data_IF_870761905319
#
_entry.id   IF_870761905319
#
_cell.length_a   1.000
_cell.length_b   1.000
_cell.length_c   1.000
_cell.angle_alpha   90.00
_cell.angle_beta   90.00
_cell.angle_gamma   90.00
#
_symmetry.space_group_name_H-M   'P 1'
#
loop_
_entity.id
_entity.type
_entity.pdbx_description
1 polymer ?
#
# COMPACT_ATOMS: atom_id res chain seq x y z
N UNK A 1 15.85 -8.07 -18.69
CA UNK A 1 14.35 -7.14 -18.24
C UNK A 1 14.58 -7.84 -16.66
N UNK A 2 14.28 -8.24 -16.30
CA UNK A 2 14.29 -9.23 -14.68
C UNK A 2 15.04 -8.22 -13.64
N UNK A 3 16.47 -8.41 -14.17
CA UNK A 3 17.19 -7.86 -13.35
C UNK A 3 16.72 -6.35 -13.11
N UNK A 4 16.93 -5.66 -14.10
CA UNK A 4 16.73 -3.66 -13.84
C UNK A 4 15.36 -3.61 -13.55
N UNK A 5 14.52 -4.66 -13.73
CA UNK A 5 12.99 -4.57 -13.11
C UNK A 5 12.91 -5.13 -11.75
N UNK A 6 13.90 -5.67 -11.21
CA UNK A 6 14.16 -5.63 -10.02
C UNK A 6 14.40 -4.63 -9.22
N UNK A 7 15.45 -4.03 -10.21
CA UNK A 7 16.39 -2.82 -9.34
C UNK A 7 15.20 -1.63 -9.40
N UNK A 8 14.45 -1.67 -10.16
CA UNK A 8 13.48 -0.26 -10.15
C UNK A 8 12.62 -0.30 -9.24
N UNK A 9 11.70 -1.41 -9.04
CA UNK A 9 10.91 -1.88 -7.88
C UNK A 9 12.00 -1.81 -6.09
N UNK A 10 12.98 -2.90 -5.62
CA UNK A 10 13.36 -2.03 -4.68
C UNK A 10 13.89 -0.85 -4.62
N UNK A 11 14.11 -0.03 -5.39
CA UNK A 11 14.76 1.12 -5.29
C UNK A 11 12.84 1.92 -4.70
N UNK A 12 12.03 1.96 -5.65
CA UNK A 12 10.77 2.61 -4.94
C UNK A 12 10.40 2.11 -3.57
N UNK A 13 10.83 0.56 -3.37
CA UNK A 13 10.63 0.18 -1.48
C UNK A 13 11.27 0.66 -0.80
N UNK A 14 12.56 1.03 -1.10
CA UNK A 14 13.36 1.55 -0.12
C UNK A 14 12.99 3.23 0.00
N UNK A 15 12.88 3.91 -1.06
CA UNK A 15 11.98 5.26 -0.71
C UNK A 15 10.88 5.09 -0.22
N UNK A 16 10.09 4.68 -0.36
CA UNK A 16 8.77 4.66 0.27
C UNK A 16 8.95 3.93 1.67
N UNK A 17 9.77 3.01 1.98
CA UNK A 17 10.07 2.21 3.31
C UNK A 17 9.69 3.43 4.54
N UNK A 18 10.61 4.94 4.43
CA UNK A 18 10.74 5.90 5.20
C UNK A 18 9.40 6.65 5.49
N UNK A 19 8.74 6.67 4.18
CA UNK A 19 7.58 7.27 4.52
C UNK A 19 6.42 6.19 4.69
N UNK A 20 6.16 5.10 4.59
CA UNK A 20 4.94 3.98 5.03
C UNK A 20 5.83 4.02 6.71
N UNK A 21 6.95 4.45 7.39
CA UNK A 21 6.90 4.22 8.50
C UNK A 21 6.28 5.15 9.27
N UNK A 22 6.20 6.16 8.82
CA UNK A 22 5.53 7.46 8.98
C UNK A 22 4.22 7.63 8.80
N UNK A 23 3.55 6.51 8.30
CA UNK A 23 2.24 6.83 7.91
C UNK A 23 1.55 5.73 8.77
N UNK A 24 2.35 4.68 9.41
CA UNK A 24 1.61 3.77 10.08
C UNK A 24 0.62 4.67 11.14
N UNK A 25 1.21 5.98 12.16
CA UNK A 25 0.77 6.80 12.87
C UNK A 25 0.36 8.03 12.52
N UNK A 26 -0.68 8.15 13.42
CA UNK A 26 -1.08 9.62 13.12
C UNK A 26 -0.30 10.49 14.01
N UNK A 27 0.11 11.59 12.87
CA UNK A 27 0.94 12.62 13.66
C UNK A 27 0.42 12.96 14.66
N UNK A 28 0.83 12.90 16.36
CA UNK A 28 0.37 13.57 17.39
C UNK A 28 0.52 14.91 17.08
N UNK A 29 -0.22 15.75 17.06
CA UNK A 29 -0.40 17.08 17.05
C UNK A 29 0.09 17.13 18.84
N UNK A 30 0.98 18.11 19.45
CA UNK A 30 1.24 18.05 20.62
C UNK A 30 0.55 18.70 21.49
N UNK A 31 -0.62 18.24 21.75
CA UNK A 31 -1.23 19.41 22.48
C UNK A 31 -0.70 20.00 23.73
N UNK A 32 0.49 21.37 23.12
CA UNK A 32 0.83 22.20 24.15
C UNK A 32 0.31 23.37 23.69
N UNK A 33 -0.89 23.63 24.58
CA UNK A 33 -1.11 25.45 24.48
C UNK A 33 -1.12 26.20 23.28
N UNK A 34 -2.27 25.92 22.82
CA UNK A 34 -3.43 27.16 22.15
C UNK A 34 -4.98 26.76 22.84
N UNK A 35 -4.70 27.55 23.58
CA UNK A 35 -5.65 28.57 24.06
C UNK A 35 -5.37 29.71 23.40
N UNK A 36 -6.58 30.08 22.73
CA UNK A 36 -6.69 31.82 22.16
C UNK A 36 -6.12 32.37 20.67
N UNK A 37 -7.20 31.56 19.53
CA UNK A 37 -6.98 32.43 18.74
C UNK A 37 -8.22 31.92 17.76
N UNK A 38 -9.18 33.43 18.17
CA UNK A 38 -10.52 33.13 17.35
C UNK A 38 -10.18 33.92 16.14
N UNK A 39 -10.57 33.21 14.86
CA UNK A 39 -10.93 33.91 13.40
C UNK A 39 -9.76 33.84 12.78
N UNK A 40 -9.56 33.45 11.81
CA UNK A 40 -9.02 33.73 10.26
C UNK A 40 -9.46 32.27 9.69
N UNK A 41 -10.18 32.64 8.46
CA UNK A 41 -9.98 31.47 7.64
C UNK A 41 -8.90 31.64 6.83
N UNK A 42 -8.01 30.35 7.00
CA UNK A 42 -6.81 29.89 6.01
C UNK A 42 -6.87 28.84 5.39
N UNK A 43 -6.51 29.03 4.10
CA UNK A 43 -6.20 27.79 3.27
C UNK A 43 -4.83 26.83 4.00
N UNK A 44 -5.02 26.12 4.39
CA UNK A 44 -4.43 25.36 5.10
C UNK A 44 -3.32 24.87 4.01
N UNK A 45 -1.98 25.52 3.85
CA UNK A 45 -0.96 24.22 3.19
C UNK A 45 -0.49 23.80 4.26
N UNK A 46 -1.24 22.15 4.62
CA UNK A 46 -0.97 21.35 5.03
C UNK A 46 0.26 20.69 5.08
N UNK A 47 1.58 20.88 5.84
CA UNK A 47 2.79 20.48 5.51
C UNK A 47 2.65 19.13 5.11
N UNK A 48 3.00 18.86 3.44
CA UNK A 48 2.42 17.61 2.98
C UNK A 48 2.49 16.43 3.63
N UNK A 49 1.51 15.57 3.88
CA UNK A 49 0.76 14.36 4.76
C UNK A 49 1.97 13.74 4.20
N UNK A 50 2.60 12.67 5.27
CA UNK A 50 3.42 11.64 4.57
C UNK A 50 2.63 11.00 3.90
N UNK A 51 1.50 10.68 3.51
CA UNK A 51 0.88 9.84 2.14
C UNK A 51 0.63 10.71 1.28
N UNK A 52 1.42 12.13 0.60
CA UNK A 52 1.22 12.92 -0.24
C UNK A 52 2.56 12.73 -0.29
N UNK A 53 3.69 12.67 0.02
CA UNK A 53 5.13 11.98 -0.19
C UNK A 53 5.31 10.90 -1.05
N UNK A 54 4.00 9.68 -0.73
CA UNK A 54 4.09 8.05 -1.22
C UNK A 54 3.39 8.78 -2.53
N UNK A 55 2.50 9.57 -2.68
CA UNK A 55 1.66 9.62 -4.17
C UNK A 55 3.36 10.40 -4.82
N UNK A 56 3.83 10.86 -4.59
CA UNK A 56 4.57 12.20 -4.92
C UNK A 56 5.58 10.98 -5.60
N UNK A 57 6.34 9.86 -4.58
CA UNK A 57 7.48 8.97 -5.54
C UNK A 57 6.41 7.98 -6.50
N UNK A 58 5.47 7.65 -6.17
CA UNK A 58 4.47 7.02 -6.88
C UNK A 58 4.56 7.64 -8.42
N UNK A 59 3.93 9.14 -8.61
CA UNK A 59 3.75 10.04 -9.66
C UNK A 59 5.10 10.09 -10.36
N UNK A 60 6.53 10.08 -9.51
CA UNK A 60 7.62 10.31 -10.13
C UNK A 60 8.19 9.70 -10.86
N UNK A 61 7.99 7.92 -10.60
CA UNK A 61 8.61 6.60 -11.38
C UNK A 61 7.29 6.60 -12.20
N UNK A 62 6.20 6.65 -11.91
CA UNK A 62 4.77 6.54 -13.27
C UNK A 62 5.49 7.35 -14.73
N UNK A 63 5.85 8.51 -14.08
CA UNK A 63 6.26 9.60 -15.13
C UNK A 63 7.27 9.35 -16.15
N UNK A 64 8.79 8.89 -15.29
CA UNK A 64 10.10 8.41 -15.53
C UNK A 64 9.55 6.95 -16.73
N UNK A 65 8.53 6.12 -15.82
CA UNK A 65 8.26 5.23 -16.79
C UNK A 65 7.85 5.32 -17.90
N UNK A 66 6.63 6.17 -18.00
CA UNK A 66 6.10 6.68 -19.72
C UNK A 66 6.67 7.61 -20.19
N UNK A 67 8.06 8.35 -20.18
CA UNK A 67 8.80 9.15 -21.25
C UNK A 67 9.60 8.08 -21.24
N UNK A 68 10.32 7.17 -20.79
CA UNK A 68 11.00 5.93 -21.30
C UNK A 68 10.48 5.33 -22.08
N UNK A 69 9.32 5.40 -22.44
CA UNK A 69 8.12 4.33 -23.15
C UNK A 69 8.36 2.65 -22.70
N UNK A 70 8.38 2.30 -21.09
CA UNK A 70 8.40 1.33 -20.71
C UNK A 70 6.91 0.73 -21.22
N UNK A 71 6.68 -0.21 -21.38
CA UNK A 71 5.45 -1.70 -21.58
C UNK A 71 4.81 -1.06 -20.54
N UNK A 72 3.46 -0.90 -20.85
CA UNK A 72 2.33 -0.30 -19.75
C UNK A 72 2.22 -1.90 -18.76
N UNK A 73 2.12 -3.25 -18.96
CA UNK A 73 2.29 -4.24 -18.77
C UNK A 73 3.43 -4.17 -17.82
N UNK A 74 4.62 -3.85 -18.03
CA UNK A 74 5.95 -3.81 -17.02
C UNK A 74 5.44 -2.82 -16.03
N UNK A 75 4.71 -1.64 -16.11
CA UNK A 75 4.78 -0.76 -15.13
C UNK A 75 3.74 -1.54 -14.19
N UNK A 76 2.25 -1.72 -15.08
CA UNK A 76 1.44 -2.20 -13.81
C UNK A 76 2.13 -3.30 -12.91
N UNK A 77 2.80 -4.48 -13.28
CA UNK A 77 3.09 -5.34 -12.52
C UNK A 77 3.98 -4.71 -11.34
N UNK A 78 5.12 -3.94 -11.96
CA UNK A 78 5.88 -2.70 -11.23
C UNK A 78 4.79 -2.30 -9.58
N UNK A 79 3.90 -1.58 -10.14
CA UNK A 79 2.91 -0.92 -8.82
C UNK A 79 1.94 -1.94 -8.44
N UNK A 80 1.45 -3.07 -9.06
CA UNK A 80 0.85 -4.02 -7.85
C UNK A 80 2.33 -4.69 -7.01
N UNK A 81 3.11 -5.14 -7.52
CA UNK A 81 3.79 -5.21 -6.15
C UNK A 81 4.68 -4.43 -5.22
N UNK A 82 4.37 -3.03 -5.81
CA UNK A 82 4.66 -1.87 -4.39
C UNK A 82 3.17 -1.48 -3.79
N UNK A 83 2.36 -2.15 -4.02
CA UNK A 83 0.95 -1.79 -3.29
C UNK A 83 0.48 -3.47 -2.28
N UNK A 84 1.13 -4.66 -3.31
CA UNK A 84 1.46 -5.63 -2.05
C UNK A 84 2.64 -5.00 -1.01
N UNK A 85 3.64 -4.60 -1.40
CA UNK A 85 4.66 -4.25 -0.57
C UNK A 85 4.24 -3.30 0.81
N UNK A 86 3.32 -2.05 0.34
CA UNK A 86 2.75 -1.24 1.51
C UNK A 86 1.44 -2.00 1.98
N UNK A 87 0.69 -2.85 1.45
CA UNK A 87 -0.37 -3.35 2.37
C UNK A 87 0.84 -4.62 3.47
N UNK A 88 1.63 -4.74 2.85
CA UNK A 88 2.49 -6.03 4.05
C UNK A 88 2.76 -5.33 5.08
N UNK A 89 3.63 -3.91 4.47
CA UNK A 89 3.91 -2.99 5.89
C UNK A 89 2.83 -2.38 6.60
N UNK A 90 2.44 -1.99 6.33
CA UNK A 90 0.93 -1.47 6.92
C UNK A 90 0.15 -2.55 8.11
N UNK A 91 -0.16 -3.35 7.57
CA UNK A 91 -0.85 -4.18 7.88
C UNK A 91 -0.21 -5.35 9.01
N UNK A 92 1.33 -5.48 9.05
CA UNK A 92 2.08 -6.11 9.85
C UNK A 92 2.23 -5.12 10.96
N UNK A 93 2.10 -4.22 10.35
CA UNK A 93 2.90 -2.75 11.50
C UNK A 93 1.20 -3.02 12.72
N UNK A 94 -0.35 -3.04 12.05
CA UNK A 94 -1.36 -3.17 12.82
C UNK A 94 -1.11 -4.65 13.67
N UNK A 95 -0.70 -5.19 13.43
CA UNK A 95 -0.47 -6.65 13.70
C UNK A 95 0.70 -7.10 14.99
N UNK A 96 1.77 -5.60 15.12
CA UNK A 96 2.46 -6.10 15.58
C UNK A 96 2.48 -4.99 17.22
N UNK A 97 1.97 -4.31 16.58
CA UNK A 97 1.94 -2.42 17.53
C UNK A 97 0.26 -2.04 18.01
N UNK A 98 0.40 -2.16 19.37
CA UNK A 98 -1.22 -1.83 20.11
C UNK A 98 -1.55 -0.27 19.72
N UNK A 99 -0.19 0.36 19.88
CA UNK A 99 -0.49 2.05 19.55
C UNK A 99 -1.07 2.03 17.90
N UNK A 100 -0.72 1.57 17.13
CA UNK A 100 -1.62 1.58 15.94
C UNK A 100 -2.68 0.95 15.67
N UNK A 101 -3.54 0.72 16.52
CA UNK A 101 -4.64 -0.14 16.72
C UNK A 101 -5.96 0.43 17.53
N UNK A 102 -5.82 2.20 17.09
CA UNK A 102 -7.16 3.05 17.57
C UNK A 102 -7.68 3.22 16.49
N UNK A 103 -9.05 4.03 17.40
CA UNK A 103 -10.27 4.18 16.24
C UNK A 103 -9.17 5.71 15.49
N UNK A 104 -8.80 6.46 15.86
CA UNK A 104 -8.21 7.59 15.40
C UNK A 104 -7.18 6.91 14.30
N UNK A 105 -6.45 6.52 14.79
CA UNK A 105 -5.38 5.84 13.61
C UNK A 105 -5.84 4.80 12.88
N UNK A 106 -6.88 4.18 12.29
CA UNK A 106 -7.77 4.09 12.11
C UNK A 106 -8.34 4.96 10.49
N UNK A 107 -8.95 6.12 10.89
CA UNK A 107 -9.07 7.45 10.45
C UNK A 107 -8.30 7.67 9.29
N UNK A 108 -6.56 7.93 10.31
CA UNK A 108 -5.75 8.68 9.24
C UNK A 108 -5.28 7.51 7.99
N UNK A 109 -4.91 6.05 8.50
CA UNK A 109 -4.61 5.58 7.79
C UNK A 109 -5.86 4.93 6.55
N UNK A 110 -7.19 5.82 6.95
CA UNK A 110 -8.20 5.14 6.18
C UNK A 110 -8.35 6.50 4.92
N UNK A 111 -7.96 7.30 5.30
CA UNK A 111 -7.31 8.60 4.55
C UNK A 111 -6.19 8.42 3.67
N UNK A 112 -5.06 8.18 4.06
CA UNK A 112 -4.17 7.98 3.63
C UNK A 112 -4.19 6.86 2.18
N UNK A 113 -5.43 5.59 2.57
CA UNK A 113 -5.33 4.91 1.65
C UNK A 113 -6.70 5.11 0.64
N UNK A 114 -7.25 6.46 0.86
CA UNK A 114 -8.23 6.94 0.20
C UNK A 114 -7.58 7.76 -0.99
N UNK A 115 -6.47 8.28 -0.32
CA UNK A 115 -4.97 9.09 -1.36
C UNK A 115 -4.56 7.87 -2.55
N UNK A 116 -4.23 6.48 -2.12
CA UNK A 116 -3.93 5.38 -3.03
C UNK A 116 -4.79 5.24 -4.03
N UNK A 117 -6.24 4.88 -3.49
CA UNK A 117 -7.18 4.54 -4.17
C UNK A 117 -7.48 5.79 -5.36
N UNK A 118 -7.41 7.02 -4.86
CA UNK A 118 -7.53 8.05 -6.06
C UNK A 118 -6.17 8.07 -7.30
N UNK A 119 -5.28 7.95 -6.38
CA UNK A 119 -4.10 7.80 -7.41
C UNK A 119 -3.92 6.26 -8.48
N UNK A 120 -4.67 5.27 -7.39
CA UNK A 120 -4.98 4.05 -9.50
C UNK A 120 -5.76 4.64 -9.98
N UNK A 121 -6.62 5.36 -9.71
CA UNK A 121 -7.84 6.06 -10.79
C UNK A 121 -7.15 7.03 -11.50
N UNK A 122 -6.28 7.73 -11.35
CA UNK A 122 -5.76 9.00 -12.29
C UNK A 122 -4.88 7.81 -13.33
N UNK A 123 -4.20 7.16 -12.46
CA UNK A 123 -2.82 6.38 -13.47
C UNK A 123 -3.66 5.23 -14.53
N UNK A 124 -5.06 5.42 -14.54
CA UNK A 124 -6.08 4.57 -15.03
C UNK A 124 -5.48 2.94 -14.91
N UNK A 125 -6.72 1.97 -15.43
CA UNK A 125 -6.25 0.74 -15.71
C UNK A 125 -5.09 0.44 -16.19
N UNK A 126 -4.48 0.68 -17.18
CA UNK A 126 -3.63 1.14 -18.12
C UNK A 126 -2.13 0.49 -17.58
N UNK A 127 -2.12 1.88 -16.14
CA UNK A 127 -0.63 1.79 -15.14
C UNK A 127 -0.98 1.02 -13.96
N UNK A 128 -2.35 1.06 -13.39
CA UNK A 128 -2.61 0.94 -12.15
C UNK A 128 -3.14 -0.64 -11.88
N UNK A 129 -3.60 -1.28 -12.63
CA UNK A 129 -4.01 -2.46 -13.31
C UNK A 129 -4.90 -2.55 -11.92
N UNK A 130 -4.53 -3.78 -11.18
CA UNK A 130 -4.90 -4.22 -10.11
C UNK A 130 -4.25 -3.79 -8.87
N UNK A 131 -3.53 -2.85 -9.56
CA UNK A 131 -2.93 -2.23 -8.00
C UNK A 131 -3.78 -2.00 -6.65
N UNK A 132 -5.25 -1.52 -6.38
CA UNK A 132 -5.91 -1.31 -5.42
C UNK A 132 -6.37 -2.52 -4.71
N UNK A 133 -6.27 -4.01 -5.44
CA UNK A 133 -6.50 -5.01 -5.08
C UNK A 133 -5.63 -5.93 -3.85
N UNK A 134 -4.50 -5.46 -3.94
CA UNK A 134 -2.99 -6.00 -3.37
C UNK A 134 -3.57 -5.03 -1.66
N UNK A 135 -3.82 -4.08 -1.69
CA UNK A 135 -4.38 -3.39 -0.22
C UNK A 135 -5.35 -4.07 0.81
N UNK A 136 -5.89 -4.98 -0.07
CA UNK A 136 -7.00 -5.68 0.69
C UNK A 136 -6.99 -6.62 2.24
N UNK A 137 -5.70 -6.46 2.65
CA UNK A 137 -5.74 -7.00 4.18
C UNK A 137 -6.03 -5.54 5.16
N UNK A 138 -4.75 -4.34 4.61
CA UNK A 138 -5.17 -3.23 5.46
C UNK A 138 -6.03 -2.53 5.29
N UNK A 139 -6.78 -2.75 4.56
CA UNK A 139 -8.06 -2.29 3.95
C UNK A 139 -9.35 -2.43 4.67
N UNK A 140 -9.67 -4.03 4.79
CA UNK A 140 -10.33 -4.59 5.87
C UNK A 140 -10.23 -4.59 7.78
N UNK A 141 -8.39 -4.19 7.56
CA UNK A 141 -8.22 -4.32 9.11
C UNK A 141 -8.27 -2.96 9.64
N UNK A 142 -8.25 -1.63 8.76
CA UNK A 142 -8.69 -0.32 8.84
C UNK A 142 -10.30 -0.12 9.04
N UNK A 143 -10.66 -0.83 8.22
CA UNK A 143 -12.31 -0.63 8.02
C UNK A 143 -12.80 -1.41 9.19
N UNK A 144 -12.36 -2.22 9.80
CA UNK A 144 -12.91 -3.03 11.03
C UNK A 144 -12.38 -1.72 11.94
N UNK A 145 -11.25 -0.95 12.08
CA UNK A 145 -10.33 -0.32 13.35
C UNK A 145 -11.56 0.90 13.13
N UNK A 146 -12.28 1.63 12.29
CA UNK A 146 -13.16 2.58 12.51
C UNK A 146 -14.05 2.70 12.54
N UNK A 147 -14.86 1.21 12.70
CA UNK A 147 -16.26 1.35 13.56
C UNK A 147 -16.57 1.61 15.00
N UNK A 148 -17.53 1.90 15.20
CA UNK A 148 -17.93 2.81 16.65
C UNK A 148 -18.64 1.47 17.60
N UNK A 149 -19.56 0.65 16.73
CA UNK A 149 -20.41 -0.12 18.00
C UNK A 149 -19.66 -1.73 17.79
N UNK A 150 -18.08 -1.43 17.30
CA UNK A 150 -17.50 -3.28 17.72
C UNK A 150 -17.95 -4.13 18.84
N UNK A 151 -18.74 -3.89 20.03
CA UNK A 151 -19.12 -5.07 20.52
C UNK A 151 -20.31 -5.45 20.37
N UNK A 152 -20.96 -5.09 19.26
CA UNK A 152 -22.02 -5.52 19.42
C UNK A 152 -22.25 -6.54 17.74
N UNK A 153 -20.87 -6.18 17.05
CA UNK A 153 -20.22 -6.58 15.73
C UNK A 153 -20.28 -8.70 16.25
N UNK A 154 -21.21 -9.72 15.87
CA UNK A 154 -20.74 -11.36 15.95
C UNK A 154 -19.58 -11.39 15.26
N UNK A 155 -19.14 -12.85 15.71
CA UNK A 155 -17.98 -13.58 15.20
C UNK A 155 -18.00 -13.47 13.43
N UNK A 156 -19.07 -13.95 13.28
CA UNK A 156 -19.62 -14.55 11.61
C UNK A 156 -20.04 -13.03 11.15
N UNK A 157 -20.24 -12.33 11.97
CA UNK A 157 -20.20 -10.59 10.91
C UNK A 157 -18.77 -10.43 10.37
N UNK A 158 -17.87 -10.68 11.27
CA UNK A 158 -16.24 -10.28 11.31
C UNK A 158 -15.73 -10.86 9.86
N UNK A 159 -16.07 -12.41 10.18
CA UNK A 159 -15.25 -13.47 9.10
C UNK A 159 -16.16 -13.48 8.24
N UNK A 160 -17.16 -13.29 7.69
CA UNK A 160 -17.97 -13.41 6.41
C UNK A 160 -18.26 -11.90 5.53
N UNK A 161 -18.33 -10.83 6.44
CA UNK A 161 -18.61 -9.45 5.97
C UNK A 161 -17.75 -8.56 5.86
N UNK A 162 -16.98 -8.50 7.00
CA UNK A 162 -16.17 -7.46 7.31
C UNK A 162 -14.76 -7.17 6.92
N UNK A 163 -14.47 -8.69 7.17
CA UNK A 163 -12.98 -9.17 7.16
C UNK A 163 -12.58 -10.86 6.31
N UNK A 164 -13.29 -10.84 5.32
CA UNK A 164 -13.00 -12.70 4.96
C UNK A 164 -12.03 -12.57 4.16
N UNK A 165 -11.01 -12.18 4.31
CA UNK A 165 -9.32 -12.55 3.67
C UNK A 165 -8.57 -12.81 4.74
N UNK A 166 -8.80 -11.93 6.59
CA UNK A 166 -8.00 -11.94 7.53
C UNK A 166 -8.28 -13.45 7.87
N UNK A 167 -7.16 -14.05 7.97
CA UNK A 167 -6.88 -15.07 9.51
C UNK A 167 -7.45 -14.93 10.50
N UNK A 168 -8.31 -16.15 11.54
CA UNK A 168 -8.44 -16.02 12.77
C UNK A 168 -7.36 -15.33 13.50
N UNK A 169 -6.20 -15.80 12.86
CA UNK A 169 -5.09 -14.81 14.24
C UNK A 169 -4.82 -13.90 13.95
N UNK A 170 -4.92 -13.19 12.79
CA UNK A 170 -4.70 -11.85 12.39
C UNK A 170 -6.24 -10.99 12.70
N UNK A 171 -7.27 -11.34 12.91
CA UNK A 171 -8.51 -11.32 13.58
C UNK A 171 -8.19 -11.18 15.06
N UNK A 172 -8.02 -11.82 15.89
CA UNK A 172 -7.69 -11.80 17.15
C UNK A 172 -6.59 -10.94 17.66
N UNK A 173 -5.33 -10.95 17.14
CA UNK A 173 -4.27 -9.77 16.93
C UNK A 173 -5.14 -8.64 16.60
N UNK A 174 -5.71 -8.27 15.53
CA UNK A 174 -6.19 -7.02 15.62
C UNK A 174 -7.11 -6.29 17.15
N UNK A 175 -8.05 -7.04 17.36
CA UNK A 175 -9.19 -7.12 18.21
C UNK A 175 -8.36 -7.03 19.76
N UNK A 176 -7.62 -7.82 19.89
CA UNK A 176 -6.66 -7.85 21.38
C UNK A 176 -5.94 -6.54 21.23
N UNK A 177 -5.54 -5.95 20.27
CA UNK A 177 -4.76 -5.07 20.23
C UNK A 177 -5.34 -3.77 20.07
N UNK A 178 -6.66 -3.90 19.66
CA UNK A 178 -7.42 -2.12 19.87
C UNK A 178 -7.25 -1.80 21.16
N UNK A 179 -7.51 -0.61 21.36
CA UNK A 179 -7.22 0.12 22.35
C UNK A 179 -7.33 1.43 21.86
N UNK A 180 -8.76 2.06 22.71
CA UNK A 180 -9.51 3.70 22.18
C UNK A 180 -9.58 4.30 23.11
N UNK A 181 -9.09 4.73 24.15
CA UNK A 181 -9.66 5.94 25.32
C UNK A 181 -10.18 7.56 24.89
N UNK A 182 -9.66 7.43 23.46
CA UNK A 182 -10.32 8.95 23.17
C UNK A 182 -11.73 8.98 22.56
N UNK A 183 -12.49 7.80 22.02
CA UNK A 183 -13.39 8.33 21.80
C UNK A 183 -14.56 7.32 22.41
N UNK A 184 -14.13 6.68 23.39
CA UNK A 184 -14.63 5.55 24.19
C UNK A 184 -15.48 4.53 23.59
N UNK A 185 -14.92 4.16 22.35
CA UNK A 185 -15.43 3.23 21.61
C UNK A 185 -14.89 1.68 21.91
N UNK A 186 -15.52 0.89 22.22
CA UNK A 186 -15.19 -0.59 22.90
C UNK A 186 -14.65 -1.25 21.46
N UNK A 187 -13.66 -2.41 21.67
CA UNK A 187 -13.26 -3.15 21.14
C UNK A 187 -14.32 -4.23 21.30
N UNK A 188 -14.55 -5.48 20.36
CA UNK A 188 -15.32 -6.67 20.26
C UNK A 188 -15.81 -7.13 21.84
N UNK A 189 -17.00 -7.96 21.60
CA UNK A 189 -17.27 -8.70 23.24
C UNK A 189 -16.31 -9.64 23.59
N UNK A 190 -16.43 -10.00 24.61
CA UNK A 190 -15.39 -10.94 25.27
C UNK A 190 -15.70 -12.34 24.73
N UNK A 191 -16.69 -12.34 24.47
CA UNK A 191 -17.44 -14.15 23.61
C UNK A 191 -17.06 -13.93 22.34
N UNK A 192 -16.72 -13.12 21.40
CA UNK A 192 -16.23 -12.77 20.35
C UNK A 192 -14.37 -13.13 20.20
N UNK A 193 -13.90 -13.02 21.19
CA UNK A 193 -12.71 -13.04 21.58
C UNK A 193 -12.67 -14.57 21.98
N UNK A 194 -13.27 -14.68 22.84
CA UNK A 194 -12.73 -16.09 23.16
C UNK A 194 -13.43 -17.29 22.10
N UNK A 195 -14.28 -17.01 21.29
CA UNK A 195 -14.31 -17.74 19.93
C UNK A 195 -13.60 -17.91 19.06
N UNK A 196 -12.80 -16.58 18.89
CA UNK A 196 -11.23 -17.05 18.08
C UNK A 196 -10.46 -17.78 18.79
N UNK A 197 -9.81 -17.87 20.10
CA UNK A 197 -8.78 -18.34 21.05
C UNK A 197 -9.18 -20.10 20.78
N UNK A 198 -10.25 -20.43 20.64
CA UNK A 198 -10.97 -22.04 20.50
C UNK A 198 -10.62 -22.35 19.58
N UNK A 199 -11.14 -21.60 18.17
CA UNK A 199 -10.91 -21.86 16.97
C UNK A 199 -9.17 -21.91 16.63
N UNK A 200 -8.41 -20.86 17.30
CA UNK A 200 -7.02 -21.20 16.85
C UNK A 200 -6.41 -22.31 17.70
N UNK A 201 -6.50 -22.72 18.84
CA UNK A 201 -5.91 -24.21 19.34
C UNK A 201 -6.75 -25.16 18.37
N UNK A 202 -8.18 -25.14 17.49
CA UNK A 202 -8.28 -26.42 16.63
C UNK A 202 -7.48 -26.58 15.74
N UNK A 203 -7.03 -25.25 14.83
CA UNK A 203 -6.58 -24.78 13.86
C UNK A 203 -4.97 -25.49 13.54
N UNK A 204 -4.29 -24.91 15.16
CA UNK A 204 -2.86 -25.10 15.41
C UNK A 204 -2.52 -26.89 14.92
N UNK A 205 -2.89 -27.38 14.75
CA UNK A 205 -2.66 -28.89 14.27
C UNK A 205 -2.05 -29.06 13.12
N UNK A 206 -2.24 -27.89 12.08
CA UNK A 206 -1.45 -27.29 10.64
C UNK A 206 -0.70 -26.73 10.50
N UNK A 207 0.82 -27.30 10.40
CA UNK A 207 2.73 -26.45 10.91
C UNK A 207 2.45 -25.26 9.77
N UNK A 208 1.85 -25.44 8.79
CA UNK A 208 1.47 -23.97 7.79
C UNK A 208 0.86 -22.77 8.47
N UNK A 209 -0.12 -22.98 9.09
CA UNK A 209 -0.78 -22.04 9.66
C UNK A 209 -0.97 -21.30 10.99
N UNK A 210 0.83 -20.79 11.04
CA UNK A 210 1.51 -20.19 12.45
C UNK A 210 1.94 -19.05 11.97
N UNK A 211 2.02 -18.58 10.37
CA UNK A 211 2.39 -17.17 10.52
C UNK A 211 1.19 -16.11 10.18
N UNK A 212 0.80 -15.40 10.87
CA UNK A 212 0.00 -14.29 11.19
C UNK A 212 0.34 -13.37 10.55
N UNK A 213 2.12 -13.12 9.86
CA UNK A 213 2.61 -11.96 9.35
C UNK A 213 2.19 -12.29 7.67
N UNK A 214 2.22 -11.40 7.10
CA UNK A 214 2.38 -11.35 5.77
C UNK A 214 3.80 -11.13 5.20
N UNK A 215 4.18 -12.36 3.86
CA UNK A 215 5.19 -12.32 3.50
C UNK A 215 5.59 -11.04 2.27
N UNK A 216 6.57 -10.23 1.78
CA UNK A 216 6.92 -9.72 0.57
C UNK A 216 7.20 -10.51 -0.71
N UNK A 217 6.59 -11.07 -1.46
CA UNK A 217 7.06 -11.45 -2.31
C UNK A 217 7.73 -10.79 -3.42
N UNK A 218 8.90 -11.16 -3.56
CA UNK A 218 10.08 -10.54 -4.37
C UNK A 218 10.19 -10.85 -5.88
N UNK A 219 9.55 -12.01 -5.67
CA UNK A 219 9.74 -13.09 -7.46
C UNK A 219 9.13 -12.15 -8.92
N UNK A 220 9.81 -12.81 -9.63
CA UNK A 220 9.17 -11.74 -10.79
C UNK A 220 7.74 -12.17 -11.55
N UNK A 221 6.95 -10.91 -11.59
CA UNK A 221 5.57 -11.66 -11.80
C UNK A 221 5.34 -11.80 -12.94
N UNK A 222 5.75 -11.49 -14.20
CA UNK A 222 5.64 -12.05 -15.42
C UNK A 222 6.74 -12.87 -16.27
N UNK A 223 6.67 -13.85 -17.36
CA UNK A 223 7.31 -14.48 -18.59
C UNK A 223 7.94 -13.98 -19.30
N UNK A 224 8.11 -14.41 -19.92
CA UNK A 224 8.96 -13.48 -21.87
C UNK A 224 7.81 -13.34 -22.25
N UNK A 225 6.85 -14.19 -22.36
CA UNK A 225 5.41 -14.08 -23.18
C UNK A 225 4.83 -12.84 -22.81
N UNK A 226 4.72 -12.88 -21.70
CA UNK A 226 4.08 -12.06 -21.47
C UNK A 226 4.70 -10.58 -21.82
N UNK A 227 5.99 -10.23 -21.96
CA UNK A 227 6.72 -9.34 -22.34
C UNK A 227 6.76 -9.04 -23.67
N UNK A 228 6.84 -10.24 -24.65
CA UNK A 228 6.67 -10.41 -25.95
C UNK A 228 5.76 -9.81 -26.97
N UNK A 229 4.11 -10.55 -26.33
CA UNK A 229 2.77 -9.96 -26.64
C UNK A 229 2.65 -8.43 -26.19
N UNK A 230 3.14 -8.16 -25.63
CA UNK A 230 3.10 -6.03 -25.28
C UNK A 230 3.89 -5.11 -25.61
N UNK A 231 5.19 -5.84 -26.24
CA UNK A 231 5.51 -5.27 -27.50
C UNK A 231 5.31 -4.39 -28.67
N UNK A 232 4.88 -3.42 -28.45
CA UNK A 232 4.19 -3.11 -30.15
C UNK A 232 5.79 -2.85 -30.67
N UNK A 233 5.32 -3.44 -32.30
CA UNK A 233 6.26 -2.94 -32.89
C UNK A 233 6.44 -1.40 -33.51
N UNK A 234 7.62 -0.91 -33.37
CA UNK A 234 7.98 0.70 -33.40
C UNK A 234 8.30 0.47 -35.10
N UNK A 235 7.97 1.57 -35.46
CA UNK A 235 8.86 1.59 -37.08
C UNK A 235 9.66 2.82 -36.64
N UNK A 236 10.84 2.24 -36.79
CA UNK A 236 12.06 3.47 -36.66
C UNK A 236 12.80 4.21 -38.01
N UNK A 237 12.32 4.17 -38.86
CA UNK A 237 12.58 4.11 -40.42
C UNK A 237 13.12 6.13 -39.99
N UNK A 238 11.98 6.14 -39.62
CA UNK A 238 12.50 8.10 -39.42
C UNK A 238 12.50 9.08 -38.32
N UNK A 239 13.90 7.99 -37.14
CA UNK A 239 14.44 8.19 -35.87
C UNK A 239 15.46 8.97 -36.50
N UNK A 240 15.66 10.78 -36.80
CA UNK A 240 16.99 10.73 -36.82
C UNK A 240 18.06 11.01 -35.46
N UNK A 241 19.38 10.60 -36.15
CA UNK A 241 19.90 10.13 -35.22
C UNK A 241 20.38 11.36 -34.33
N UNK A 242 20.83 10.98 -33.07
CA UNK A 242 20.62 12.16 -31.83
C UNK A 242 22.54 12.91 -32.56
N UNK A 243 22.07 13.78 -32.30
CA UNK A 243 22.89 15.05 -32.30
C UNK A 243 24.56 14.96 -32.10
N UNK A 244 24.58 14.89 -30.57
CA UNK A 244 25.95 14.20 -30.05
C UNK A 244 26.57 12.86 -30.51
N UNK A 245 25.71 11.87 -30.83
CA UNK A 245 26.31 10.70 -31.95
C UNK A 245 27.03 10.68 -33.38
N UNK A 246 26.44 12.04 -34.00
CA UNK A 246 26.66 12.44 -34.83
C UNK A 246 27.76 12.70 -35.13
N UNK A 247 28.62 13.41 -34.38
CA UNK A 247 29.88 14.50 -34.18
C UNK A 247 30.94 13.28 -33.75
N UNK A 248 30.29 11.67 -33.14
CA UNK A 248 31.48 11.18 -33.26
C UNK A 248 32.03 10.24 -33.82
N UNK A 249 33.06 10.05 -34.26
CA UNK A 249 33.59 9.35 -35.15
C UNK A 249 33.39 7.70 -35.29
N UNK A 250 33.04 7.54 -34.12
CA UNK A 250 32.96 5.66 -33.96
C UNK A 250 31.63 5.41 -34.37
N UNK A 251 30.37 6.23 -34.32
CA UNK A 251 29.14 6.23 -34.93
C UNK A 251 28.91 6.78 -35.84
N UNK A 252 29.70 6.94 -37.19
CA UNK A 252 29.42 7.08 -38.53
C UNK A 252 28.52 6.09 -39.27
N UNK A 253 28.29 4.96 -38.93
CA UNK A 253 27.76 3.98 -39.55
C UNK A 253 26.26 3.90 -39.07
N UNK A 254 25.72 5.05 -38.18
CA UNK A 254 24.52 4.91 -38.06
C UNK A 254 23.91 5.92 -38.96
N UNK A 255 24.51 6.86 -40.16
CA UNK A 255 23.97 7.89 -40.85
C UNK A 255 24.15 6.87 -42.40
N UNK A 256 24.41 6.04 -42.71
CA UNK A 256 23.99 5.00 -43.64
C UNK A 256 23.00 4.36 -43.22
#
# INVERSE_FOLDING_TARGET
>A
VEKIYGIIRDNLKKDLSSLISSCIQAPRTSRGNVLRASGQSSGSTHPASHWQGIIESLNGLLCALKDNFVPPVLCQKIFVQIFSYINVQLFNSLLLRRECCTFSNGEYVKAGLAELELWCCQAKEEYAGSSWDELKHVRQAVGFLVIHQKSRISYDDITNDLCPILSVQQLYRVCTLYCDDNYNTRSVSPDVISSMKVLMTEDSNDADSNSFLLDDDSSIPFSIDDISSSVKEKDFLDVKTAADLVENPAFQFLQE
#
